data_IF_151044333025
#
_entry.id   IF_151044333025
#
_cell.length_a   1.000
_cell.length_b   1.000
_cell.length_c   1.000
_cell.angle_alpha   90.00
_cell.angle_beta   90.00
_cell.angle_gamma   90.00
#
_symmetry.space_group_name_H-M   'P 1'
#
loop_
_entity.id
_entity.type
_entity.pdbx_description
1 polymer ?
#
# COMPACT_ATOMS: atom_id res chain seq x y z
N UNK A 1 -6.46 -2.34 19.20
CA UNK A 1 -7.07 -2.08 17.94
C UNK A 1 -6.83 -0.56 16.89
N UNK A 2 -5.93 0.22 17.12
CA UNK A 2 -6.09 1.50 17.08
C UNK A 2 -5.07 1.11 15.51
N UNK A 3 -4.98 0.40 14.59
CA UNK A 3 -4.29 0.45 13.26
C UNK A 3 -4.96 0.31 12.24
N UNK A 4 -6.14 -0.48 12.40
CA UNK A 4 -7.10 -0.65 10.80
C UNK A 4 -7.61 0.83 10.56
N UNK A 5 -7.75 1.31 11.45
CA UNK A 5 -8.76 3.11 10.88
C UNK A 5 -7.56 3.82 10.75
N UNK A 6 -6.82 4.24 11.10
CA UNK A 6 -5.36 5.11 10.67
C UNK A 6 -5.07 4.56 9.07
N UNK A 7 -4.92 3.13 8.63
CA UNK A 7 -4.94 2.77 7.52
C UNK A 7 -5.87 3.29 6.55
N UNK A 8 -7.35 2.83 6.90
CA UNK A 8 -8.72 2.96 6.59
C UNK A 8 -8.79 4.59 6.08
N UNK A 9 -8.50 5.55 6.70
CA UNK A 9 -8.32 6.35 6.31
C UNK A 9 -7.26 7.22 5.64
N UNK A 10 -6.16 6.52 5.81
CA UNK A 10 -5.08 7.68 5.24
C UNK A 10 -5.81 6.88 3.33
N UNK A 11 -5.98 5.37 3.40
CA UNK A 11 -6.47 4.81 2.21
C UNK A 11 -7.59 5.07 1.89
N UNK A 12 -8.46 6.00 2.06
CA UNK A 12 -10.00 6.66 2.02
C UNK A 12 -9.37 7.95 1.31
N UNK A 13 -8.38 8.80 2.17
CA UNK A 13 -7.69 10.06 1.69
C UNK A 13 -7.47 10.11 0.34
N UNK A 14 -6.10 8.94 0.04
CA UNK A 14 -5.76 8.65 -1.16
C UNK A 14 -6.67 8.50 -2.30
N UNK A 15 -7.78 7.42 -1.62
CA UNK A 15 -8.94 7.26 -3.28
C UNK A 15 -9.41 8.70 -3.21
N UNK A 16 -10.27 9.46 -2.25
CA UNK A 16 -10.56 11.04 -2.28
C UNK A 16 -9.62 11.61 -3.39
N UNK A 17 -8.30 11.40 -3.28
CA UNK A 17 -7.60 12.59 -4.62
C UNK A 17 -7.29 11.08 -6.05
N UNK A 18 -7.44 10.36 -5.97
CA UNK A 18 -7.72 9.68 -7.15
C UNK A 18 -8.71 9.50 -8.26
N UNK A 19 -9.73 10.66 -7.96
CA UNK A 19 -11.10 10.55 -8.54
C UNK A 19 -11.18 10.50 -9.67
N UNK A 20 -9.79 10.80 -10.60
CA UNK A 20 -9.69 11.72 -11.96
C UNK A 20 -9.38 9.97 -12.84
N UNK A 21 -9.84 8.75 -12.15
CA UNK A 21 -9.68 7.32 -12.71
C UNK A 21 -10.17 6.65 -12.94
N UNK A 22 -11.53 6.23 -13.59
CA UNK A 22 -12.35 5.27 -13.40
C UNK A 22 -11.88 3.64 -13.04
N UNK A 23 -10.93 3.76 -13.56
CA UNK A 23 -10.17 2.21 -13.74
C UNK A 23 -9.05 1.94 -13.18
N UNK A 24 -8.93 2.85 -11.67
CA UNK A 24 -8.00 2.79 -10.45
C UNK A 24 -9.38 2.81 -9.81
N UNK A 25 -10.61 3.37 -9.51
CA UNK A 25 -11.87 3.62 -8.89
C UNK A 25 -12.56 1.59 -8.20
N UNK A 26 -12.38 0.96 -9.88
CA UNK A 26 -12.52 -0.53 -9.85
C UNK A 26 -11.86 -1.36 -9.45
N UNK A 27 -10.28 -1.28 -8.69
CA UNK A 27 -9.79 -1.98 -8.30
C UNK A 27 -9.23 -1.61 -7.08
N UNK A 28 -9.34 -0.14 -6.40
CA UNK A 28 -8.97 0.37 -5.50
C UNK A 28 -10.54 -0.30 -4.27
N UNK A 29 -11.74 0.29 -4.77
CA UNK A 29 -12.79 0.07 -4.41
C UNK A 29 -12.76 -2.02 -3.98
N UNK A 30 -11.84 -2.52 -4.54
CA UNK A 30 -11.78 -3.96 -3.89
C UNK A 30 -10.65 -4.14 -3.05
N UNK A 31 -9.57 -3.46 -3.07
CA UNK A 31 -8.53 -3.04 -2.05
C UNK A 31 -9.23 -2.44 -0.67
N UNK A 32 -10.53 -1.73 -0.63
CA UNK A 32 -10.91 -1.30 0.27
C UNK A 32 -11.36 -2.01 1.05
N UNK A 33 -12.19 -2.92 0.06
CA UNK A 33 -13.52 -4.21 0.93
C UNK A 33 -12.68 -5.01 1.30
N UNK A 34 -11.74 -5.91 1.05
CA UNK A 34 -10.34 -6.72 1.47
C UNK A 34 -9.87 -6.24 2.70
N UNK A 35 -9.41 -4.40 2.95
CA UNK A 35 -8.58 -4.60 3.85
C UNK A 35 -9.72 -4.15 4.56
N UNK A 36 -10.89 -3.80 4.72
CA UNK A 36 -12.16 -3.96 5.68
C UNK A 36 -13.15 -5.24 6.15
N UNK A 37 -12.32 -6.41 5.16
CA UNK A 37 -12.74 -7.93 5.29
C UNK A 37 -11.21 -8.35 6.55
N UNK A 38 -10.59 -7.61 7.13
CA UNK A 38 -9.62 -7.80 8.06
C UNK A 38 -8.51 -8.92 6.68
N UNK A 39 -7.25 -8.35 7.66
CA UNK A 39 -5.78 -8.33 7.14
C UNK A 39 -4.49 -8.54 7.74
N UNK A 40 -4.16 -9.94 8.29
CA UNK A 40 -3.10 -10.31 8.96
C UNK A 40 -1.40 -10.41 8.43
N UNK A 41 -0.83 -10.15 9.69
CA UNK A 41 0.63 -11.12 9.03
C UNK A 41 0.73 -12.41 9.66
N UNK A 42 1.23 -13.22 9.37
CA UNK A 42 1.49 -14.62 10.18
C UNK A 42 3.06 -14.39 10.20
N UNK A 43 3.60 -15.26 11.28
CA UNK A 43 4.82 -15.42 11.67
C UNK A 43 6.37 -15.45 10.51
N UNK A 44 5.72 -15.38 9.66
CA UNK A 44 6.85 -15.34 8.30
C UNK A 44 6.85 -14.37 7.66
N UNK A 45 6.02 -12.93 7.92
CA UNK A 45 5.27 -11.97 7.37
C UNK A 45 4.73 -12.11 5.94
N UNK A 46 4.37 -13.28 5.79
CA UNK A 46 2.99 -13.05 5.05
C UNK A 46 1.76 -12.63 4.93
N UNK A 47 1.27 -11.40 4.41
CA UNK A 47 -0.11 -11.32 5.02
C UNK A 47 -1.23 -12.33 3.99
N UNK A 48 -1.87 -12.35 5.01
CA UNK A 48 -3.24 -13.27 4.64
C UNK A 48 -4.62 -12.37 5.26
N UNK A 49 -5.51 -13.37 4.05
CA UNK A 49 -6.92 -12.45 5.06
C UNK A 49 -8.07 -13.60 5.70
N UNK A 50 -8.48 -12.71 6.58
CA UNK A 50 -9.13 -13.39 7.60
C UNK A 50 -10.78 -14.37 7.04
N UNK A 51 -11.23 -13.35 6.38
CA UNK A 51 -12.52 -13.82 5.00
C UNK A 51 -12.17 -14.96 4.51
N UNK A 52 -11.93 -16.01 4.51
CA UNK A 52 -12.10 -17.22 3.63
C UNK A 52 -12.67 -16.90 2.34
N UNK A 53 -13.97 -16.71 2.33
CA UNK A 53 -14.87 -16.80 1.20
C UNK A 53 -14.27 -15.75 -0.43
N UNK A 54 -13.59 -14.51 0.70
CA UNK A 54 -12.64 -13.57 0.30
C UNK A 54 -11.39 -13.83 -0.32
N UNK A 55 -10.58 -14.75 0.75
CA UNK A 55 -9.09 -15.36 0.22
C UNK A 55 -9.43 -16.37 -0.72
N UNK A 56 -10.31 -17.10 -1.38
CA UNK A 56 -10.74 -17.85 -2.23
C UNK A 56 -11.46 -17.44 -3.58
N UNK A 57 -11.60 -15.90 -3.45
CA UNK A 57 -12.16 -15.38 -5.12
C UNK A 57 -10.94 -15.58 -5.61
N UNK A 58 -11.16 -14.95 -6.63
CA UNK A 58 -10.14 -14.61 -7.59
C UNK A 58 -9.28 -13.40 -6.85
N UNK A 59 -10.09 -11.84 -7.00
CA UNK A 59 -9.67 -10.75 -6.00
C UNK A 59 -8.85 -11.00 -5.10
N UNK A 60 -9.16 -11.77 -4.44
CA UNK A 60 -8.32 -11.83 -2.66
C UNK A 60 -7.04 -12.71 -3.18
N UNK A 61 -6.67 -13.89 -4.26
CA UNK A 61 -5.75 -14.39 -4.59
C UNK A 61 -4.90 -13.36 -4.94
N UNK A 62 -5.63 -12.32 -6.06
CA UNK A 62 -4.45 -11.74 -6.86
C UNK A 62 -4.03 -10.39 -5.97
N UNK A 63 -4.88 -10.10 -5.34
CA UNK A 63 -4.39 -9.35 -3.91
C UNK A 63 -3.18 -9.79 -3.22
N UNK A 64 -3.43 -11.07 -2.51
CA UNK A 64 -2.58 -11.69 -1.77
C UNK A 64 -1.01 -12.25 -2.51
N UNK A 65 -1.30 -12.36 -3.67
CA UNK A 65 -0.41 -12.39 -4.85
C UNK A 65 0.74 -11.11 -4.72
N UNK A 66 0.01 -10.23 -5.15
CA UNK A 66 0.60 -8.86 -4.87
C UNK A 66 1.33 -8.35 -3.95
N UNK A 67 0.82 -8.12 -2.90
CA UNK A 67 0.95 -8.19 -2.00
C UNK A 67 2.55 -8.50 -1.09
N UNK A 68 2.22 -10.36 -1.18
CA UNK A 68 3.13 -10.98 -1.03
C UNK A 68 4.83 -11.10 -2.19
N UNK A 69 4.45 -11.26 -3.01
CA UNK A 69 4.93 -11.29 -3.83
C UNK A 69 5.89 -9.88 -4.62
N UNK A 70 4.89 -9.07 -5.02
CA UNK A 70 4.99 -7.87 -5.73
C UNK A 70 5.58 -6.38 -5.19
N UNK A 71 5.73 -6.51 -3.83
CA UNK A 71 6.32 -5.39 -2.83
C UNK A 71 7.51 -5.91 -2.37
N UNK A 72 8.35 -5.01 -1.56
CA UNK A 72 9.59 -5.03 -0.73
C UNK A 72 8.68 -5.42 0.34
N UNK A 73 9.38 -6.90 0.95
CA UNK A 73 8.80 -7.39 2.23
C UNK A 73 9.52 -6.62 3.65
N UNK A 74 11.07 -6.31 3.14
CA UNK A 74 11.57 -6.12 4.17
C UNK A 74 12.08 -4.52 4.28
N UNK A 75 12.53 -3.77 5.23
CA UNK A 75 12.71 -1.87 5.41
C UNK A 75 13.74 -1.67 4.55
N UNK A 76 14.61 -2.76 4.61
CA UNK A 76 16.16 -2.06 3.59
C UNK A 76 15.49 -2.09 2.31
N UNK A 77 14.71 -2.92 1.99
CA UNK A 77 13.87 -3.28 0.70
C UNK A 77 13.32 -2.11 -0.07
N UNK A 78 12.50 -1.91 1.28
CA UNK A 78 11.25 -0.78 1.13
C UNK A 78 12.14 0.49 0.63
N UNK A 79 12.94 0.95 1.62
CA UNK A 79 13.89 2.12 1.31
C UNK A 79 14.28 1.96 0.74
N UNK A 80 15.03 0.67 -0.52
CA UNK A 80 15.81 1.30 -1.61
C UNK A 80 14.52 1.15 -2.54
N UNK A 81 14.15 1.22 -2.00
CA UNK A 81 13.15 1.56 -3.76
C UNK A 81 12.23 2.78 -3.25
N UNK A 82 11.86 3.24 -2.07
CA UNK A 82 11.90 5.13 -1.85
C UNK A 82 12.84 5.80 -2.46
N UNK A 83 14.11 5.45 -2.28
CA UNK A 83 15.32 6.00 -2.56
C UNK A 83 15.34 5.86 -4.11
N UNK A 84 15.31 4.91 -4.91
CA UNK A 84 14.92 4.78 -6.45
C UNK A 84 13.61 5.81 -6.78
N UNK A 85 12.40 5.69 -6.22
CA UNK A 85 11.68 6.59 -6.66
C UNK A 85 11.90 8.12 -6.99
N UNK A 86 12.55 8.37 -5.54
CA UNK A 86 12.96 9.75 -5.22
C UNK A 86 13.86 10.35 -6.36
N UNK A 87 15.28 9.67 -6.88
CA UNK A 87 16.01 9.54 -8.04
C UNK A 87 15.12 10.06 -9.14
N UNK A 88 14.05 9.73 -9.36
CA UNK A 88 13.01 9.71 -10.36
C UNK A 88 12.00 10.55 -10.18
N UNK A 89 11.61 10.97 -9.28
CA UNK A 89 10.42 12.01 -9.25
C UNK A 89 9.76 12.77 -10.05
N UNK A 90 10.62 12.97 -11.25
CA UNK A 90 10.29 13.56 -12.29
C UNK A 90 9.17 12.71 -13.29
N UNK A 91 9.57 11.68 -13.23
CA UNK A 91 8.59 10.97 -13.86
C UNK A 91 7.67 10.36 -13.29
N UNK A 92 6.42 10.49 -14.11
CA UNK A 92 5.11 10.10 -13.46
C UNK A 92 4.85 8.59 -12.69
N UNK A 93 4.48 8.26 -12.20
CA UNK A 93 4.31 7.12 -11.84
C UNK A 93 3.55 6.33 -12.58
N UNK A 94 3.89 5.41 -13.09
CA UNK A 94 3.19 3.97 -13.94
C UNK A 94 1.71 3.16 -12.87
N UNK A 95 1.28 2.85 -13.18
CA UNK A 95 -0.21 2.17 -12.85
C UNK A 95 0.17 1.33 -11.69
N UNK A 96 1.30 0.50 -12.32
CA UNK A 96 1.88 -0.49 -11.16
C UNK A 96 2.91 -0.05 -9.91
N UNK A 97 3.14 0.56 -10.70
CA UNK A 97 4.37 1.68 -9.36
C UNK A 97 3.56 2.17 -8.42
N UNK A 98 2.22 3.42 -8.68
CA UNK A 98 1.73 3.67 -7.62
C UNK A 98 0.89 2.44 -6.94
N UNK A 99 0.32 1.12 -7.47
CA UNK A 99 -0.10 -0.09 -7.15
C UNK A 99 0.40 -0.46 -5.50
N UNK A 100 1.93 -0.81 -6.31
CA UNK A 100 2.94 -1.17 -5.18
C UNK A 100 3.46 -0.55 -4.18
N UNK A 101 3.43 1.00 -4.34
CA UNK A 101 3.18 2.35 -3.49
C UNK A 101 2.50 2.10 -2.33
N UNK A 102 1.23 2.20 -2.89
CA UNK A 102 0.32 1.76 -2.09
C UNK A 102 0.13 0.65 -1.53
N UNK A 103 0.48 -0.51 -2.29
CA UNK A 103 0.73 -2.27 -1.04
C UNK A 103 1.52 -2.03 -0.15
N UNK A 104 2.65 -1.43 -0.64
CA UNK A 104 3.80 -0.90 0.19
C UNK A 104 3.21 -0.42 1.55
N UNK A 105 2.47 0.78 1.89
CA UNK A 105 1.96 1.41 2.47
C UNK A 105 0.96 0.62 3.46
N UNK A 106 0.83 0.06 2.90
CA UNK A 106 -0.70 -1.60 3.90
C UNK A 106 0.58 -1.85 4.50
N UNK A 107 1.23 -2.87 3.87
CA UNK A 107 2.45 -3.96 4.77
C UNK A 107 2.93 -3.25 5.25
N UNK A 108 3.55 -1.58 5.41
CA UNK A 108 4.43 -1.27 6.77
C UNK A 108 3.66 -0.85 7.87
N UNK A 109 1.96 -0.57 7.63
CA UNK A 109 1.06 -0.40 8.54
C UNK A 109 0.90 -1.30 9.17
N UNK A 110 0.72 -2.57 8.54
CA UNK A 110 0.09 -4.46 8.91
C UNK A 110 1.26 -4.55 10.09
N UNK A 111 2.60 -4.42 9.39
CA UNK A 111 3.94 -4.20 10.32
C UNK A 111 4.16 -3.11 11.59
N UNK A 112 3.75 -2.37 11.78
CA UNK A 112 3.48 -1.20 12.78
C UNK A 112 2.43 -1.84 13.81
N UNK A 113 1.68 -2.89 13.76
CA UNK A 113 0.72 -3.54 14.52
C UNK A 113 1.14 -4.92 15.05
N UNK A 114 1.61 -5.61 13.90
CA UNK A 114 2.41 -6.78 14.16
C UNK A 114 3.62 -6.74 15.11
N UNK A 115 4.66 -5.34 15.51
CA UNK A 115 5.57 -5.19 16.01
C UNK A 115 5.59 -4.88 17.32
N UNK A 116 5.79 -5.92 17.98
CA UNK A 116 5.82 -5.90 19.60
C UNK A 116 7.27 -5.06 20.19
N UNK A 117 8.17 -4.85 20.11
CA UNK A 117 9.01 -4.29 19.91
C UNK A 117 9.02 -2.59 19.76
N UNK A 118 9.21 -1.93 20.50
CA UNK A 118 8.85 -0.28 20.55
C UNK A 118 9.80 0.29 19.40
N UNK A 119 11.07 -0.16 19.20
CA UNK A 119 11.87 0.65 17.87
C UNK A 119 11.82 -0.10 16.40
N UNK A 120 11.07 -1.27 16.20
CA UNK A 120 10.81 -2.01 15.61
C UNK A 120 9.34 -0.89 14.72
N UNK A 121 9.11 -1.17 15.63
CA UNK A 121 7.53 -0.44 15.46
C UNK A 121 7.55 0.97 14.86
N UNK A 122 8.41 1.60 15.57
CA UNK A 122 8.51 3.02 15.28
C UNK A 122 9.32 2.85 13.97
N UNK A 123 10.56 2.67 13.82
CA UNK A 123 10.96 2.29 12.51
C UNK A 123 10.17 1.97 11.25
N UNK A 124 9.34 0.74 11.29
CA UNK A 124 8.46 0.46 10.32
C UNK A 124 6.76 2.08 10.15
N UNK A 125 6.55 2.06 10.96
CA UNK A 125 5.86 4.26 11.24
C UNK A 125 6.68 4.49 10.77
N UNK A 126 7.98 4.79 10.81
CA UNK A 126 8.61 6.29 9.53
C UNK A 126 9.12 5.87 8.29
N UNK A 127 8.51 4.32 7.56
CA UNK A 127 8.82 4.09 6.86
C UNK A 127 7.40 4.19 5.74
N UNK A 128 6.14 4.12 6.85
CA UNK A 128 4.75 4.34 6.70
C UNK A 128 4.91 5.87 6.07
N UNK A 129 5.22 6.64 6.72
CA UNK A 129 5.62 7.99 7.37
C UNK A 129 5.91 8.20 4.80
N UNK A 130 7.25 7.87 5.50
CA UNK A 130 7.71 8.28 3.94
C UNK A 130 6.78 7.69 2.56
N UNK A 131 6.70 6.81 2.63
CA UNK A 131 5.40 5.96 1.61
C UNK A 131 4.27 6.99 1.17
N UNK A 132 3.73 7.62 2.46
CA UNK A 132 2.68 8.54 2.04
C UNK A 132 3.24 9.93 1.52
N UNK A 133 4.18 10.54 2.12
CA UNK A 133 4.85 11.42 1.81
C UNK A 133 5.84 11.10 0.16
N UNK A 134 6.30 10.41 -0.36
CA UNK A 134 6.26 10.07 -1.94
C UNK A 134 4.81 10.31 -2.72
N UNK A 135 3.90 8.88 -2.21
CA UNK A 135 3.23 8.86 -3.02
C UNK A 135 1.77 10.29 -3.01
N UNK A 136 1.86 11.16 -2.05
CA UNK A 136 1.22 12.67 -1.63
C UNK A 136 2.23 13.59 -2.54
N UNK A 137 3.14 13.37 -2.90
CA UNK A 137 3.98 14.29 -3.57
C UNK A 137 3.96 14.14 -5.07
N UNK A 138 3.74 12.38 -5.35
CA UNK A 138 4.00 11.98 -7.05
C UNK A 138 2.12 12.33 -7.20
N UNK A 139 1.11 12.81 -6.94
CA UNK A 139 -0.07 12.96 -7.02
C UNK A 139 -0.51 14.48 -7.07
N UNK A 140 0.57 15.41 -6.33
CA UNK A 140 0.37 17.13 -6.26
C UNK A 140 1.30 17.31 -7.40
N UNK A 141 2.23 16.45 -8.12
CA UNK A 141 3.05 16.97 -9.25
C UNK A 141 2.79 16.44 -10.80
N UNK A 142 1.74 15.58 -10.77
CA UNK A 142 1.46 15.08 -12.09
C UNK A 142 0.40 15.98 -12.65
N UNK A 143 0.58 16.42 -13.90
CA UNK A 143 -0.16 17.38 -14.77
C UNK A 143 -0.19 16.18 -15.66
N UNK A 144 -0.96 15.28 -15.75
CA UNK A 144 -1.49 13.82 -16.56
C UNK A 144 -1.52 14.51 -17.87
N UNK A 145 -0.38 14.40 -18.63
CA UNK A 145 -0.87 14.37 -20.49
C UNK A 145 -1.66 12.94 -20.69
N UNK A 146 -2.53 13.37 -21.29
CA UNK A 146 -3.45 11.81 -21.59
C UNK A 146 -3.33 11.55 -23.04
N UNK A 147 -2.07 11.89 -23.54
CA UNK A 147 -2.15 11.39 -24.52
C UNK A 147 -0.86 10.37 -25.12
N UNK A 148 -0.80 9.20 -25.02
CA UNK A 148 -0.03 7.86 -25.60
C UNK A 148 -1.04 6.73 -25.91
#
# INVERSE_FOLDING_TARGET
>A
MLNNFFVLYLFKTLENKITYQQDVKRKTGNLTLILLSGVELNKDNNVFLLDEELASMRKGREFLSQINDGIPRTRTSTELMMKTREARRKTPLTRDQFENLVLSMVYSALQVGAQRNKEEREAWGGVLVQLANITTYDLRGADWDLTG
#
